data_IF_031740251827
#
_entry.id   IF_031740251827
#
_cell.length_a   1.000
_cell.length_b   1.000
_cell.length_c   1.000
_cell.angle_alpha   90.00
_cell.angle_beta   90.00
_cell.angle_gamma   90.00
#
_symmetry.space_group_name_H-M   'P 1'
#
loop_
_entity.id
_entity.type
_entity.pdbx_description
1 polymer ?
#
# COMPACT_ATOMS: atom_id res chain seq x y z
N UNK A 1 22.28 -2.60 19.43
CA UNK A 1 22.12 -1.22 19.20
C UNK A 1 21.86 -0.71 20.43
N UNK A 2 22.33 0.67 20.76
CA UNK A 2 22.61 1.62 21.94
C UNK A 2 21.24 2.35 22.23
N UNK A 3 20.33 1.18 23.03
CA UNK A 3 19.23 2.02 23.45
C UNK A 3 18.97 3.18 24.22
N UNK A 4 20.65 4.04 25.03
CA UNK A 4 20.27 4.98 25.29
C UNK A 4 20.59 6.11 24.85
N UNK A 5 21.73 5.84 23.54
CA UNK A 5 21.60 6.62 22.54
C UNK A 5 20.14 6.84 21.75
N UNK A 6 19.03 6.13 21.42
CA UNK A 6 17.92 5.99 21.03
C UNK A 6 17.07 7.08 22.01
N UNK A 7 16.84 6.94 23.16
CA UNK A 7 16.17 7.52 24.56
C UNK A 7 16.70 8.94 24.25
N UNK A 8 18.08 8.86 24.25
CA UNK A 8 18.93 10.65 24.16
C UNK A 8 18.39 11.12 23.08
N UNK A 9 18.29 10.58 21.88
CA UNK A 9 17.17 10.98 20.59
C UNK A 9 15.87 11.47 20.49
N UNK A 10 15.13 10.53 21.02
CA UNK A 10 13.72 10.65 21.58
C UNK A 10 13.62 11.57 22.48
N UNK A 11 14.40 12.17 23.90
CA UNK A 11 14.34 13.22 24.37
C UNK A 11 14.47 14.41 24.09
N UNK A 12 15.31 14.55 22.93
CA UNK A 12 15.61 15.53 22.34
C UNK A 12 14.74 16.27 21.24
N UNK A 13 13.98 15.53 20.85
CA UNK A 13 12.98 15.40 19.22
C UNK A 13 11.76 15.66 20.11
N UNK A 14 11.47 15.05 21.02
CA UNK A 14 10.08 14.98 21.40
C UNK A 14 9.70 16.13 21.88
N UNK A 15 8.48 17.07 21.69
CA UNK A 15 7.56 18.46 22.39
C UNK A 15 6.27 17.50 23.05
N UNK A 16 5.93 18.34 23.05
CA UNK A 16 4.22 18.52 23.50
C UNK A 16 3.57 18.06 22.68
N UNK A 17 3.71 18.39 20.90
CA UNK A 17 2.50 17.75 19.79
C UNK A 17 3.47 16.97 18.65
N UNK A 18 4.94 16.72 19.36
CA UNK A 18 5.33 15.65 18.55
C UNK A 18 6.10 14.34 19.29
N UNK A 19 5.32 13.12 19.30
CA UNK A 19 5.35 11.96 19.83
C UNK A 19 6.22 11.11 19.22
N UNK A 20 7.63 10.77 19.78
CA UNK A 20 8.53 9.76 19.42
C UNK A 20 8.28 8.66 19.84
N UNK A 21 8.43 7.12 19.10
CA UNK A 21 8.56 6.12 19.74
C UNK A 21 9.61 5.61 19.51
N UNK A 22 10.40 4.36 19.90
CA UNK A 22 11.49 4.27 20.02
C UNK A 22 11.44 2.42 19.49
N UNK A 23 12.21 1.71 18.11
CA UNK A 23 11.99 -0.04 18.47
C UNK A 23 13.20 -0.33 17.68
N UNK A 24 13.52 -1.24 18.15
CA UNK A 24 14.39 -2.26 17.18
C UNK A 24 14.34 -3.24 16.08
N UNK A 25 12.55 -2.99 15.30
CA UNK A 25 12.51 -3.51 14.66
C UNK A 25 12.49 -3.33 13.13
N UNK A 26 13.67 -3.07 12.86
CA UNK A 26 14.16 -1.85 12.09
C UNK A 26 13.29 -2.85 10.70
N UNK A 27 13.68 -4.39 10.37
CA UNK A 27 13.05 -5.03 9.45
C UNK A 27 11.58 -4.85 9.30
N UNK A 28 10.62 -4.76 10.16
CA UNK A 28 9.41 -4.22 10.22
C UNK A 28 8.90 -3.14 10.05
N UNK A 29 10.00 -2.28 10.67
CA UNK A 29 9.41 -0.69 10.17
C UNK A 29 9.78 -0.24 8.42
N UNK A 30 10.73 -1.13 8.02
CA UNK A 30 11.39 -0.79 6.86
C UNK A 30 10.18 -1.31 5.97
N UNK A 31 9.84 -2.74 5.91
CA UNK A 31 9.00 -3.18 5.25
C UNK A 31 7.62 -2.59 5.22
N UNK A 32 7.03 -1.97 7.13
CA UNK A 32 5.88 -1.46 6.78
C UNK A 32 5.77 -0.31 5.79
N UNK A 33 6.77 0.82 5.92
CA UNK A 33 6.63 1.82 5.05
C UNK A 33 7.14 1.56 3.54
N UNK A 34 7.95 0.67 2.98
CA UNK A 34 8.27 -0.09 1.55
C UNK A 34 6.63 -0.49 1.21
N UNK A 35 6.03 -0.85 1.85
CA UNK A 35 4.53 -1.55 1.37
C UNK A 35 3.49 -0.24 1.36
N UNK A 36 3.17 0.57 2.39
CA UNK A 36 2.61 1.78 1.73
C UNK A 36 1.98 2.23 1.04
N UNK A 37 3.01 2.55 -0.18
CA UNK A 37 2.68 3.09 -1.45
C UNK A 37 2.75 1.97 -2.62
N UNK A 38 2.95 1.21 -2.35
CA UNK A 38 2.30 -0.21 -3.14
C UNK A 38 1.04 -0.38 -3.04
N UNK A 39 -0.07 -0.31 -1.69
CA UNK A 39 -1.37 -0.64 -1.39
C UNK A 39 -2.14 0.70 -1.08
N UNK A 40 -1.13 1.92 -1.00
CA UNK A 40 -2.43 3.29 -1.06
C UNK A 40 -2.28 3.60 -2.96
N UNK A 41 -1.79 3.12 -4.22
CA UNK A 41 -1.71 2.40 -5.05
C UNK A 41 -3.39 1.98 -5.48
N UNK A 42 -3.11 0.77 -4.46
CA UNK A 42 -3.46 -0.18 -4.85
C UNK A 42 -5.73 -0.09 -4.12
N UNK A 43 -5.46 0.85 -3.08
CA UNK A 43 -7.11 1.14 -2.57
C UNK A 43 -7.19 2.37 -3.38
N UNK A 44 -6.51 3.24 -4.20
CA UNK A 44 -6.73 4.56 -4.82
C UNK A 44 -7.57 3.81 -6.46
N UNK A 45 -7.14 2.26 -6.64
CA UNK A 45 -8.02 1.88 -7.85
C UNK A 45 -9.85 2.51 -7.81
N UNK A 46 -9.62 2.16 -6.37
CA UNK A 46 -11.63 1.96 -5.70
C UNK A 46 -12.27 3.32 -6.50
N UNK A 47 -11.67 4.66 -6.31
CA UNK A 47 -11.72 5.68 -6.29
C UNK A 47 -11.65 5.87 -8.30
N UNK A 48 -10.84 5.28 -8.73
CA UNK A 48 -11.01 5.61 -10.40
C UNK A 48 -12.04 5.00 -10.91
N UNK A 49 -12.38 3.63 -10.90
CA UNK A 49 -13.45 2.93 -11.08
C UNK A 49 -14.56 3.05 -10.86
N UNK A 50 -14.66 4.01 -9.41
CA UNK A 50 -16.10 4.82 -9.55
C UNK A 50 -16.90 5.66 -10.02
N UNK A 51 -15.32 6.48 -10.16
CA UNK A 51 -15.50 7.80 -11.26
C UNK A 51 -15.60 8.08 -12.60
N UNK A 52 -14.78 7.23 -13.43
CA UNK A 52 -14.89 6.86 -14.50
C UNK A 52 -15.53 7.24 -15.46
N UNK A 53 -16.73 7.02 -15.12
CA UNK A 53 -18.29 7.71 -16.35
C UNK A 53 -18.41 8.75 -15.85
N UNK A 54 -18.18 9.07 -14.28
CA UNK A 54 -18.84 10.58 -14.62
C UNK A 54 -17.87 11.47 -12.77
N UNK A 55 -16.22 11.73 -13.42
CA UNK A 55 -15.74 12.47 -11.94
C UNK A 55 -16.08 13.34 -11.02
N UNK A 56 -17.56 13.88 -11.80
CA UNK A 56 -18.22 14.85 -10.42
C UNK A 56 -18.29 13.72 -9.43
N UNK A 57 -18.75 12.50 -9.92
CA UNK A 57 -19.02 11.61 -8.11
C UNK A 57 -18.91 11.95 -7.39
N UNK A 58 -19.35 11.90 -5.54
CA UNK A 58 -18.48 12.00 -4.97
C UNK A 58 -18.27 10.48 -4.58
N UNK A 59 -16.74 10.25 -3.79
CA UNK A 59 -16.03 9.42 -3.75
C UNK A 59 -16.83 8.09 -2.79
N UNK A 60 -16.78 6.99 -3.27
CA UNK A 60 -17.62 6.07 -2.51
C UNK A 60 -16.37 5.39 -1.83
N UNK A 61 -16.61 5.57 -0.24
CA UNK A 61 -15.36 5.42 0.86
C UNK A 61 -15.69 3.40 1.16
N UNK A 62 -16.78 3.05 1.02
CA UNK A 62 -16.74 1.78 0.88
C UNK A 62 -16.23 0.36 0.32
N UNK A 63 -15.97 1.08 -1.01
CA UNK A 63 -14.86 0.03 -1.56
C UNK A 63 -13.30 0.32 -1.36
N UNK A 64 -13.44 1.61 -0.92
CA UNK A 64 -11.72 1.91 -0.26
C UNK A 64 -11.76 1.38 0.90
N UNK A 65 -12.10 1.77 1.77
CA UNK A 65 -12.31 0.30 3.27
C UNK A 65 -11.91 -1.13 3.40
N UNK A 66 -13.16 -1.51 2.14
CA UNK A 66 -12.77 -2.94 1.59
C UNK A 66 -10.86 -3.50 0.98
N UNK A 67 -10.04 -2.31 0.37
CA UNK A 67 -9.25 -2.44 -0.73
C UNK A 67 -8.04 -2.35 0.59
N UNK A 68 -8.53 -0.99 1.54
CA UNK A 68 -7.77 -0.77 2.80
C UNK A 68 -7.45 -1.97 3.44
N UNK A 69 -8.80 -2.31 3.98
CA UNK A 69 -8.60 -3.65 5.20
C UNK A 69 -7.89 -4.83 4.71
N UNK A 70 -7.81 -5.15 2.99
CA UNK A 70 -7.10 -6.17 2.09
C UNK A 70 -5.48 -5.84 2.14
N UNK A 71 -5.10 -4.44 2.24
CA UNK A 71 -3.77 -3.77 2.22
C UNK A 71 -3.76 -4.00 3.53
N UNK A 72 -4.01 -3.78 4.78
CA UNK A 72 -3.87 -4.22 6.73
C UNK A 72 -3.48 -5.97 6.36
N UNK A 73 -4.19 -6.26 6.20
CA UNK A 73 -4.20 -8.24 5.95
C UNK A 73 -2.53 -8.47 5.55
N UNK A 74 -2.58 -8.30 3.92
CA UNK A 74 -1.60 -8.67 3.47
C UNK A 74 -0.08 -7.90 3.78
N UNK A 75 -0.36 -6.33 4.41
CA UNK A 75 0.78 -5.78 4.90
C UNK A 75 1.49 -6.89 6.09
N UNK A 76 0.53 -7.11 6.98
CA UNK A 76 0.69 -7.80 7.90
C UNK A 76 1.31 -9.10 8.00
N UNK A 77 0.87 -9.85 7.16
CA UNK A 77 1.54 -11.00 6.72
C UNK A 77 3.11 -10.73 5.64
N UNK A 78 3.02 -10.05 5.05
CA UNK A 78 4.43 -9.42 4.40
C UNK A 78 5.49 -9.17 5.14
N UNK A 79 5.18 -8.34 6.92
CA UNK A 79 5.82 -7.59 7.23
C UNK A 79 6.29 -8.71 8.23
N UNK A 80 5.57 -9.82 8.94
CA UNK A 80 6.03 -11.69 9.23
C UNK A 80 6.74 -11.97 8.95
N UNK A 81 6.63 -12.17 7.13
CA UNK A 81 7.65 -12.75 6.72
C UNK A 81 9.31 -12.27 6.35
N UNK A 82 9.42 -10.86 6.61
CA UNK A 82 10.17 -9.93 6.74
C UNK A 82 11.53 -10.44 8.07
N UNK A 83 10.64 -11.39 8.86
CA UNK A 83 10.70 -11.10 10.30
C UNK A 83 10.88 -9.71 11.15
N UNK A 84 9.77 -9.10 10.82
CA UNK A 84 9.10 -8.08 11.78
C UNK A 84 8.23 -8.24 12.62
N UNK A 85 8.08 -7.61 13.46
CA UNK A 85 7.38 -7.52 14.60
C UNK A 85 5.37 -7.26 14.45
N UNK A 86 4.33 -7.65 14.74
CA UNK A 86 3.25 -7.40 14.55
C UNK A 86 2.94 -5.66 14.30
N UNK A 87 3.17 -5.31 15.76
CA UNK A 87 3.19 -4.03 16.31
C UNK A 87 3.87 -2.95 14.78
N UNK A 88 4.82 -3.29 13.83
CA UNK A 88 5.58 -2.99 12.71
C UNK A 88 4.59 -2.04 11.75
N UNK A 89 3.08 -3.10 11.85
CA UNK A 89 1.95 -2.34 11.00
C UNK A 89 1.28 -1.53 11.29
N UNK A 90 1.62 -1.26 12.73
CA UNK A 90 0.91 0.73 13.07
C UNK A 90 1.62 1.37 12.46
N UNK A 91 2.97 1.49 11.89
CA UNK A 91 3.23 2.72 11.23
C UNK A 91 3.17 2.66 10.32
N UNK A 92 3.35 1.58 9.12
CA UNK A 92 2.84 1.56 8.05
C UNK A 92 0.97 1.81 7.47
N UNK A 93 0.15 1.20 8.27
CA UNK A 93 -0.77 1.68 8.32
C UNK A 93 -1.83 3.28 8.55
N UNK A 94 -0.96 3.99 9.61
CA UNK A 94 -0.89 5.36 9.24
C UNK A 94 -0.26 6.23 8.51
N UNK A 95 0.39 6.07 8.01
CA UNK A 95 1.16 6.49 6.69
C UNK A 95 0.37 5.91 5.23
N UNK A 96 -0.14 5.22 5.44
CA UNK A 96 -0.93 4.55 4.24
C UNK A 96 -2.42 4.93 4.75
N UNK A 97 -3.16 5.57 5.39
CA UNK A 97 -4.01 6.51 5.14
C UNK A 97 -3.76 7.81 4.93
N UNK A 98 -2.90 8.27 5.09
CA UNK A 98 -2.26 9.86 4.35
C UNK A 98 -2.27 9.85 3.41
N UNK A 99 -1.41 8.86 2.39
CA UNK A 99 -0.67 8.36 1.76
C UNK A 99 -2.26 8.12 0.15
N UNK A 100 -3.28 7.51 0.99
CA UNK A 100 -4.49 7.66 -0.13
C UNK A 100 -5.12 8.57 -0.07
N UNK A 101 -4.99 9.81 0.82
CA UNK A 101 -5.54 11.15 0.46
C UNK A 101 -4.78 12.19 -0.65
N UNK A 102 -3.86 11.43 -1.47
CA UNK A 102 -2.70 12.64 -1.94
C UNK A 102 -1.90 12.39 -2.63
N UNK A 103 -1.32 13.00 -3.40
CA UNK A 103 0.34 12.91 -3.80
C UNK A 103 0.38 11.89 -5.11
N UNK A 104 1.63 11.30 -5.44
CA UNK A 104 1.35 10.91 -7.12
C UNK A 104 1.21 9.49 -6.88
N UNK A 105 0.97 8.65 -5.98
CA UNK A 105 0.75 7.36 -5.72
C UNK A 105 -0.53 7.16 -6.38
N UNK A 106 -1.81 7.78 -5.19
CA UNK A 106 -3.22 7.80 -5.41
C UNK A 106 -3.41 8.29 -6.72
N UNK A 107 -2.55 9.59 -7.51
CA UNK A 107 -2.97 9.96 -9.01
C UNK A 107 -2.85 8.25 -10.16
N UNK A 108 -1.85 7.62 -9.78
CA UNK A 108 -1.86 6.69 -10.35
C UNK A 108 -2.85 5.89 -10.63
N UNK A 109 -2.96 5.16 -9.27
CA UNK A 109 -4.33 3.98 -9.01
C UNK A 109 -5.70 4.94 -9.33
N UNK A 110 -5.77 6.21 -9.22
CA UNK A 110 -6.99 6.59 -9.85
C UNK A 110 -7.22 6.69 -11.36
N UNK A 111 -5.64 6.85 -11.99
CA UNK A 111 -6.00 6.47 -13.27
C UNK A 111 -6.28 4.81 -13.82
N UNK A 112 -4.90 4.21 -12.90
CA UNK A 112 -5.52 2.47 -13.24
C UNK A 112 -6.71 2.54 -12.95
N UNK A 113 -7.59 2.82 -12.16
CA UNK A 113 -8.82 2.31 -11.82
C UNK A 113 -10.11 3.22 -12.78
N UNK A 114 -9.24 4.23 -13.25
CA UNK A 114 -10.48 4.42 -14.89
C UNK A 114 -10.49 3.51 -15.23
N UNK A 115 -10.05 2.89 -15.86
CA UNK A 115 -9.36 1.72 -16.70
C UNK A 115 -8.48 2.30 -18.28
N UNK A 116 -7.58 2.86 -17.75
CA UNK A 116 -6.53 3.12 -18.35
C UNK A 116 -5.29 2.26 -18.16
N UNK A 117 -4.84 1.63 -19.12
CA UNK A 117 -3.44 0.70 -19.21
C UNK A 117 -2.12 1.38 -18.46
N UNK A 118 -1.67 0.82 -17.69
CA UNK A 118 -0.31 1.17 -17.10
C UNK A 118 0.92 2.32 -17.73
N UNK A 119 1.00 1.82 -19.20
CA UNK A 119 2.11 2.45 -20.18
C UNK A 119 1.04 4.20 -20.53
N UNK A 120 -0.15 3.83 -20.98
CA UNK A 120 -0.24 5.63 -20.96
C UNK A 120 -0.12 6.02 -19.73
N UNK A 121 -1.07 5.21 -18.75
CA UNK A 121 -0.94 6.20 -17.10
C UNK A 121 0.47 6.46 -16.99
N UNK A 122 1.54 5.68 -17.43
CA UNK A 122 2.45 5.86 -16.48
C UNK A 122 3.36 7.26 -17.82
N UNK A 123 3.02 7.54 -18.98
CA UNK A 123 3.44 8.79 -19.71
C UNK A 123 2.23 9.97 -19.63
N UNK A 124 1.14 9.94 -19.00
CA UNK A 124 0.14 10.79 -17.83
C UNK A 124 1.14 11.05 -17.18
N UNK A 125 1.93 10.42 -16.45
CA UNK A 125 2.71 10.71 -15.48
C UNK A 125 4.19 11.39 -15.74
N UNK A 126 4.51 11.48 -16.47
CA UNK A 126 5.72 11.37 -17.11
C UNK A 126 6.56 12.86 -16.17
N UNK A 127 8.13 12.48 -15.73
CA UNK A 127 8.63 13.33 -15.17
C UNK A 127 8.53 12.74 -13.42
N UNK A 128 7.46 12.10 -13.26
CA UNK A 128 6.62 11.62 -12.03
C UNK A 128 7.58 10.29 -11.23
N UNK A 129 8.37 10.34 -10.20
CA UNK A 129 8.67 9.30 -9.41
C UNK A 129 8.03 8.60 -9.15
N UNK A 130 7.66 7.30 -9.17
CA UNK A 130 6.64 6.40 -9.03
C UNK A 130 7.33 5.58 -8.19
N UNK A 131 7.74 5.47 -6.55
CA UNK A 131 8.34 4.88 -6.15
C UNK A 131 6.84 3.34 -5.30
N UNK A 132 6.26 3.41 -5.68
CA UNK A 132 4.88 2.13 -5.38
C UNK A 132 5.19 1.30 -6.90
N UNK A 133 5.27 1.60 -7.80
CA UNK A 133 5.69 0.77 -8.92
C UNK A 133 7.42 0.04 -8.86
N UNK A 134 8.46 0.42 -8.07
CA UNK A 134 9.40 -0.17 -8.24
C UNK A 134 9.02 -1.16 -6.75
N UNK A 135 8.45 -0.98 -5.92
CA UNK A 135 8.09 -2.27 -4.62
C UNK A 135 7.14 -3.20 -5.22
N UNK A 136 6.15 -2.71 -6.08
CA UNK A 136 5.25 -3.58 -6.63
C UNK A 136 6.23 -4.57 -7.28
N UNK A 137 7.16 -4.00 -8.35
CA UNK A 137 8.16 -4.90 -9.49
C UNK A 137 8.77 -6.05 -8.65
N UNK A 138 9.94 -5.49 -7.44
CA UNK A 138 10.16 -5.84 -6.38
C UNK A 138 9.68 -7.12 -5.99
N UNK A 139 8.50 -6.75 -5.32
CA UNK A 139 7.87 -8.10 -4.26
C UNK A 139 7.35 -9.01 -5.71
N UNK A 140 6.76 -8.99 -6.35
CA UNK A 140 6.51 -9.58 -7.68
C UNK A 140 7.51 -10.87 -8.05
N UNK A 141 8.61 -10.04 -8.45
CA UNK A 141 10.34 -10.81 -8.60
C UNK A 141 10.41 -11.69 -7.54
N UNK A 142 10.41 -11.58 -5.79
CA UNK A 142 10.90 -11.50 -4.95
C UNK A 142 9.48 -12.99 -4.89
N UNK A 143 7.83 -12.83 -4.49
CA UNK A 143 7.58 -13.91 -4.22
C UNK A 143 7.04 -14.56 -5.80
N UNK A 144 7.71 -14.56 -6.75
CA UNK A 144 7.31 -15.44 -8.14
C UNK A 144 6.09 -15.95 -7.52
N UNK A 145 5.65 -17.38 -8.25
CA UNK A 145 4.39 -17.97 -7.97
C UNK A 145 3.83 -17.73 -6.47
N UNK A 146 4.23 -17.44 -5.45
CA UNK A 146 3.66 -17.45 -4.30
C UNK A 146 3.25 -16.06 -3.80
N UNK A 147 3.07 -14.78 -5.36
CA UNK A 147 2.15 -13.85 -5.19
C UNK A 147 0.50 -14.17 -4.88
N UNK A 148 0.32 -15.09 -5.73
CA UNK A 148 -0.90 -15.67 -5.50
C UNK A 148 -1.61 -15.75 -4.32
N UNK A 149 -0.44 -15.78 -2.81
CA UNK A 149 -1.34 -15.75 -1.94
C UNK A 149 -1.49 -14.31 -1.34
N UNK A 150 -1.20 -13.36 -2.35
CA UNK A 150 -1.86 -11.79 -1.66
C UNK A 150 -2.38 -11.52 -2.93
N UNK A 151 -4.04 -11.31 -2.60
CA UNK A 151 -4.41 -11.22 -4.16
C UNK A 151 -4.45 -10.06 -4.71
N UNK A 152 -4.35 -9.06 -4.11
CA UNK A 152 -4.40 -7.73 -3.67
C UNK A 152 -3.05 -7.05 -4.36
N UNK A 153 -2.11 -7.92 -3.93
CA UNK A 153 -0.57 -7.25 -4.93
C UNK A 153 -0.36 -7.95 -6.21
N UNK A 154 -1.24 -9.57 -5.85
CA UNK A 154 -1.54 -9.95 -7.12
C UNK A 154 -1.86 -8.91 -8.48
N UNK A 155 -3.13 -8.30 -8.03
CA UNK A 155 -3.80 -7.74 -8.84
C UNK A 155 -2.90 -6.64 -9.18
N UNK A 156 -2.22 -5.90 -8.41
CA UNK A 156 -1.53 -4.35 -8.94
C UNK A 156 -0.16 -5.06 -9.73
N UNK A 157 0.58 -5.79 -9.14
CA UNK A 157 1.34 -6.70 -9.72
C UNK A 157 1.18 -6.67 -11.47
N UNK A 158 0.12 -7.26 -11.76
CA UNK A 158 -0.45 -8.19 -13.07
C UNK A 158 -0.96 -6.79 -13.92
N UNK A 159 -1.37 -5.65 -13.16
CA UNK A 159 -1.62 -4.20 -13.81
C UNK A 159 -0.09 -3.36 -14.77
N UNK A 160 0.17 -3.78 -13.69
CA UNK A 160 1.88 -2.81 -14.04
C UNK A 160 2.42 -4.00 -15.39
N UNK A 161 2.63 -5.09 -14.88
CA UNK A 161 3.97 -5.90 -15.74
C UNK A 161 3.09 -6.25 -17.17
N UNK A 162 1.85 -6.78 -16.91
CA UNK A 162 0.94 -7.41 -17.93
C UNK A 162 0.47 -6.15 -19.00
N UNK A 163 0.53 -4.87 -18.53
CA UNK A 163 -0.25 -3.89 -19.37
C UNK A 163 -2.16 -4.14 -19.31
N UNK A 164 -2.31 -5.31 -18.08
CA UNK A 164 -4.02 -5.39 -18.40
C UNK A 164 -4.74 -4.55 -17.58
N UNK A 165 -6.06 -4.60 -17.56
CA UNK A 165 -7.20 -4.33 -16.93
C UNK A 165 -8.22 -5.43 -15.96
N UNK A 166 -7.26 -5.88 -15.32
CA UNK A 166 -8.06 -7.10 -14.82
C UNK A 166 -9.33 -6.09 -13.34
N UNK A 167 -10.13 -6.90 -13.33
CA UNK A 167 -11.20 -6.00 -12.37
C UNK A 167 -10.41 -6.94 -10.73
N UNK A 168 -10.94 -6.06 -10.32
CA UNK A 168 -10.51 -6.06 -8.73
C UNK A 168 -11.41 -7.61 -8.23
N UNK A 169 -10.04 -8.28 -7.59
CA UNK A 169 -10.64 -9.68 -7.09
C UNK A 169 -11.10 -10.04 -5.81
N UNK A 170 -12.49 -8.57 -5.76
CA UNK A 170 -13.23 -9.12 -4.55
C UNK A 170 -13.58 -10.23 -4.04
N UNK A 171 -13.90 -11.49 -4.46
CA UNK A 171 -14.31 -12.79 -4.63
C UNK A 171 -13.45 -13.63 -3.86
N UNK A 172 -11.72 -13.25 -3.83
CA UNK A 172 -10.84 -13.76 -3.37
C UNK A 172 -10.08 -13.31 -1.96
N UNK A 173 -10.64 -11.81 -1.80
CA UNK A 173 -10.10 -11.24 -0.72
C UNK A 173 -11.11 -12.09 0.50
N UNK A 174 -10.14 -12.61 1.76
CA UNK A 174 -10.48 -13.64 3.24
C UNK A 174 -11.76 -12.77 3.61
N UNK A 175 -12.49 -13.44 3.83
CA UNK A 175 -13.87 -13.09 4.29
C UNK A 175 -13.99 -13.80 5.47
N UNK A 176 -13.50 -14.53 5.75
CA UNK A 176 -13.31 -15.46 7.17
C UNK A 176 -12.55 -15.72 7.75
N UNK A 177 -12.15 -14.68 7.88
CA UNK A 177 -11.16 -14.28 9.42
C UNK A 177 -11.51 -14.41 11.07
N UNK A 178 -12.93 -14.73 10.83
CA UNK A 178 -13.69 -14.55 12.38
C UNK A 178 -14.22 -16.32 12.36
N UNK A 179 -13.85 -16.98 10.84
CA UNK A 179 -14.74 -18.25 10.96
C UNK A 179 -13.95 -19.65 12.17
N UNK A 180 -12.50 -19.40 12.96
CA UNK A 180 -12.19 -20.17 13.76
C UNK A 180 -12.79 -20.26 15.34
#
# INVERSE_FOLDING_TARGET
KDKDILNELRAALKTEYYHISVTDDIAGIETAVALKNAYAMAVSLAIGAYTKNDPSLPEKYNAQAGLFYEAEREMRAIIKLSGGQDNALMFGVGDLYVTVFGGRTRRLGVILGSGTEFTAAREMLAGVTLESVAIIELLGRYFGSKISEYPLMRHIHERITQNTLPDIPWNEFICDYFSE
#
